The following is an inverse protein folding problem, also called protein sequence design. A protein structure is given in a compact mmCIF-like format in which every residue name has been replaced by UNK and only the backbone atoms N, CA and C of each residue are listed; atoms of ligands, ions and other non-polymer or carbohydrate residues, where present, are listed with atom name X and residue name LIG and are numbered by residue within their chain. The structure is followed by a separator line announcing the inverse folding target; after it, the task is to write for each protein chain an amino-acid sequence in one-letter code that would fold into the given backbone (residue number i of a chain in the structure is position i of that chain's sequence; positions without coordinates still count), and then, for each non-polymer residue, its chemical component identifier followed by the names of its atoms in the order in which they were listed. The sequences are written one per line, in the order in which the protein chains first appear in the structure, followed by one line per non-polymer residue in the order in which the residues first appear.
data_IF_949077878228
#
_entry.id   IF_949077878228
#
_cell.length_a   1.000
_cell.length_b   1.000
_cell.length_c   1.000
_cell.angle_alpha   90.00
_cell.angle_beta   90.00
_cell.angle_gamma   90.00
#
_symmetry.space_group_name_H-M   'P 1'
#
loop_
_entity.id
_entity.type
_entity.pdbx_description
1 polymer ?
#
# COMPACT_ATOMS: atom_id res chain seq x y z
N UNK A 1 -7.54 -9.81 -22.58
CA UNK A 1 -7.91 -10.52 -20.46
C UNK A 1 -8.18 -8.98 -19.93
N UNK A 2 -9.45 -8.91 -19.48
CA UNK A 2 -9.82 -7.43 -18.69
C UNK A 2 -10.32 -8.02 -17.37
N UNK A 3 -9.09 -8.31 -16.36
CA UNK A 3 -9.50 -8.35 -15.35
C UNK A 3 -9.45 -6.70 -14.72
N UNK A 4 -10.12 -5.77 -14.49
CA UNK A 4 -10.36 -4.59 -13.57
C UNK A 4 -12.31 -4.12 -14.16
N UNK A 5 -12.70 -3.89 -12.62
CA UNK A 5 -14.09 -3.07 -13.02
C UNK A 5 -15.00 -3.36 -11.33
N UNK A 6 -14.49 -4.53 -10.78
CA UNK A 6 -15.04 -4.22 -9.35
C UNK A 6 -13.97 -4.21 -7.90
N UNK A 7 -13.02 -3.83 -8.16
CA UNK A 7 -11.94 -3.33 -6.98
C UNK A 7 -12.06 -1.61 -6.73
N UNK A 8 -11.69 -1.44 -5.71
CA UNK A 8 -11.79 0.23 -4.97
C UNK A 8 -10.45 0.26 -5.97
N UNK A 9 -10.53 2.09 -6.12
CA UNK A 9 -9.32 2.36 -6.96
C UNK A 9 -8.17 2.67 -6.07
N UNK A 10 -7.19 2.17 -5.99
CA UNK A 10 -5.80 1.81 -5.41
C UNK A 10 -5.04 1.92 -6.27
N UNK A 11 -3.40 2.21 -6.10
CA UNK A 11 -2.30 1.89 -7.13
C UNK A 11 -0.94 1.65 -6.01
N UNK A 12 -0.64 0.62 -6.59
CA UNK A 12 0.81 0.63 -6.03
C UNK A 12 1.98 1.60 -6.63
N UNK A 13 2.57 2.37 -5.54
CA UNK A 13 3.36 3.35 -6.19
C UNK A 13 5.73 2.49 -6.23
N UNK A 14 5.82 2.55 -4.96
CA UNK A 14 6.60 1.58 -5.06
C UNK A 14 6.91 1.17 -3.79
N UNK A 15 7.46 0.36 -3.27
CA UNK A 15 8.50 -0.10 -1.98
C UNK A 15 9.49 0.80 -1.21
N UNK A 16 10.04 0.12 -0.03
CA UNK A 16 11.29 1.00 0.04
C UNK A 16 11.64 -0.15 1.11
N UNK A 17 12.69 -0.86 1.13
CA UNK A 17 13.14 -1.31 1.90
C UNK A 17 14.68 -1.15 2.89
N UNK A 18 14.42 -0.56 3.60
CA UNK A 18 15.41 -0.53 5.23
C UNK A 18 16.11 -1.68 5.84
N UNK A 19 17.21 -2.03 5.62
CA UNK A 19 17.78 -3.10 6.18
C UNK A 19 18.50 -2.96 7.35
N UNK A 20 18.82 -1.63 7.76
CA UNK A 20 19.02 -2.01 9.59
C UNK A 20 18.59 -1.73 10.21
N UNK A 21 17.15 -1.10 10.06
CA UNK A 21 15.97 -1.54 11.16
C UNK A 21 15.19 -2.43 10.60
N UNK A 22 15.20 -3.26 9.59
CA UNK A 22 14.49 -4.62 9.32
C UNK A 22 13.32 -4.20 8.65
N UNK A 23 12.91 -2.72 7.87
CA UNK A 23 11.59 -2.35 8.18
C UNK A 23 11.24 -2.57 6.38
N UNK A 24 10.24 -2.94 6.16
CA UNK A 24 9.77 -2.46 4.43
C UNK A 24 8.48 -1.60 4.60
N UNK A 25 8.07 -0.99 3.56
CA UNK A 25 7.63 0.23 3.27
C UNK A 25 6.94 -0.13 1.76
N UNK A 26 5.59 -0.55 1.59
CA UNK A 26 5.05 -0.64 0.71
C UNK A 26 3.93 0.78 0.31
N UNK A 27 4.14 1.66 -0.32
CA UNK A 27 3.21 2.79 -0.83
C UNK A 27 2.57 2.88 -1.50
N UNK A 28 1.31 3.18 -1.08
CA UNK A 28 -0.35 3.08 -2.27
C UNK A 28 -0.53 4.08 -2.19
N UNK A 29 -1.20 5.17 -3.81
CA UNK A 29 -1.91 5.81 -4.03
C UNK A 29 -3.69 4.93 -3.34
N UNK A 30 -4.35 6.11 -2.96
CA UNK A 30 -5.78 5.66 -2.54
C UNK A 30 -6.64 6.33 -1.46
N UNK A 31 -7.76 6.41 -1.34
CA UNK A 31 -8.49 7.40 -0.75
C UNK A 31 -8.20 7.50 0.85
N UNK A 32 -7.56 6.33 1.47
CA UNK A 32 -7.97 6.55 2.66
C UNK A 32 -7.06 5.26 3.49
N UNK A 33 -5.91 5.06 4.65
CA UNK A 33 -5.63 3.90 5.17
C UNK A 33 -6.97 2.85 5.13
N UNK A 34 -7.82 2.50 5.71
CA UNK A 34 -8.92 1.23 5.53
C UNK A 34 -8.64 0.81 4.26
N UNK A 35 -8.64 1.41 3.22
CA UNK A 35 -8.56 1.14 1.46
C UNK A 35 -7.78 0.56 1.35
N UNK A 36 -6.32 1.14 2.13
CA UNK A 36 -5.19 -0.08 1.52
C UNK A 36 -5.26 -1.17 2.44
N UNK A 37 -5.54 -0.97 3.77
CA UNK A 37 -5.59 -2.12 4.50
C UNK A 37 -6.43 -2.99 4.31
N UNK A 38 -7.97 -3.06 3.71
CA UNK A 38 -9.14 -4.02 3.02
C UNK A 38 -8.07 -4.69 1.89
N UNK A 39 -7.15 -3.84 1.35
CA UNK A 39 -6.66 -4.58 0.24
C UNK A 39 -5.66 -5.81 0.29
N UNK A 40 -5.16 -5.20 1.18
CA UNK A 40 -3.43 -6.02 1.76
C UNK A 40 -4.66 -7.48 2.70
N UNK A 41 -5.78 -6.91 3.66
CA UNK A 41 -6.10 -8.36 3.63
C UNK A 41 -6.58 -8.80 3.33
N UNK A 42 -7.72 -8.69 1.54
CA UNK A 42 -8.27 -9.31 0.59
C UNK A 42 -6.81 -10.10 0.34
N UNK A 43 -5.72 -9.57 0.08
CA UNK A 43 -4.79 -9.88 -1.15
C UNK A 43 -3.73 -10.87 0.07
N UNK A 44 -3.89 -11.03 1.36
CA UNK A 44 -3.65 -11.85 2.39
C UNK A 44 -1.90 -11.72 2.14
N UNK A 45 -1.57 -10.72 2.36
CA UNK A 45 -0.75 -9.86 2.73
C UNK A 45 -0.28 -9.60 3.85
N UNK A 46 0.80 -9.87 4.02
CA UNK A 46 1.89 -9.28 5.69
C UNK A 46 2.06 -8.15 5.74
N UNK A 47 1.22 -6.95 6.81
CA UNK A 47 1.72 -6.02 7.13
C UNK A 47 1.27 -5.66 8.99
N UNK A 48 2.45 -4.92 9.19
CA UNK A 48 2.50 -4.60 10.78
C UNK A 48 1.24 -3.41 10.97
N UNK A 49 1.27 -2.66 10.14
CA UNK A 49 -0.19 -1.38 10.52
C UNK A 49 0.09 -0.58 9.08
N UNK A 50 -0.64 -0.09 8.55
CA UNK A 50 -1.05 0.81 7.85
C UNK A 50 -1.43 2.22 8.21
N UNK A 51 -0.58 3.31 8.29
CA UNK A 51 -0.60 4.82 8.28
C UNK A 51 -0.09 5.35 6.74
N UNK A 52 -0.94 6.92 6.82
CA UNK A 52 -0.93 7.95 6.20
C UNK A 52 0.78 8.31 5.55
N UNK A 53 0.89 8.30 4.52
CA UNK A 53 2.19 8.75 4.17
C UNK A 53 2.13 10.41 2.97
N UNK A 54 3.63 10.94 3.62
CA UNK A 54 3.25 12.01 2.69
C UNK A 54 4.30 12.24 1.89
N UNK A 55 4.34 12.13 0.49
CA UNK A 55 5.37 12.06 -0.64
C UNK A 55 5.88 13.85 0.03
N UNK A 56 7.38 13.84 0.55
CA UNK A 56 7.77 15.26 0.50
C UNK A 56 8.73 15.55 -0.93
N UNK A 57 8.36 16.55 -1.65
CA UNK A 57 8.96 16.71 -2.83
C UNK A 57 10.19 17.91 -2.59
N UNK A 58 11.24 17.94 -2.73
CA UNK A 58 12.03 18.77 -2.65
C UNK A 58 12.24 20.10 -2.31
#
# INVERSE_FOLDING_TARGET
EKMSGAGEKISYIRSTFAPEDGRCMCLFEGESAEQVQRLNDTAGLPYSRVVEALDLTP
#
